data_IF_790641975087
#
_entry.id   IF_790641975087
#
_cell.length_a   1.000
_cell.length_b   1.000
_cell.length_c   1.000
_cell.angle_alpha   90.00
_cell.angle_beta   90.00
_cell.angle_gamma   90.00
#
_symmetry.space_group_name_H-M   'P 1'
#
loop_
_entity.id
_entity.type
_entity.pdbx_description
1 polymer ?
#
# COMPACT_ATOMS: atom_id res chain seq x y z
N UNK A 1 11.59 13.70 -1.91
CA UNK A 1 10.15 14.43 -1.56
C UNK A 1 10.19 13.54 0.52
N UNK A 2 10.14 12.32 0.67
CA UNK A 2 10.08 12.15 1.85
C UNK A 2 11.17 13.02 2.78
N UNK A 3 12.43 12.68 1.99
CA UNK A 3 13.64 12.86 2.23
C UNK A 3 13.74 14.80 2.81
N UNK A 4 13.00 15.24 1.92
CA UNK A 4 12.93 16.69 1.84
C UNK A 4 12.07 17.04 3.42
N UNK A 5 11.07 16.33 3.33
CA UNK A 5 10.39 16.40 4.76
C UNK A 5 11.12 16.22 6.22
N UNK A 6 11.73 14.90 5.85
CA UNK A 6 12.14 14.86 7.08
C UNK A 6 13.72 15.84 7.45
N UNK A 7 14.29 16.04 6.31
CA UNK A 7 15.54 17.08 6.45
C UNK A 7 14.99 18.35 6.93
N UNK A 8 13.21 18.83 7.02
CA UNK A 8 12.52 20.24 7.31
C UNK A 8 12.12 19.66 8.82
N UNK A 9 12.87 18.22 9.52
CA UNK A 9 12.18 18.26 11.03
C UNK A 9 10.52 17.65 10.96
N UNK A 10 10.06 17.08 9.60
CA UNK A 10 8.81 16.38 10.43
C UNK A 10 9.21 14.83 10.23
N UNK A 11 8.15 14.19 10.93
CA UNK A 11 8.12 12.97 11.29
C UNK A 11 7.46 12.31 10.15
N UNK A 12 7.68 11.51 9.19
CA UNK A 12 6.71 10.62 8.38
C UNK A 12 6.55 9.40 8.77
N UNK A 13 5.15 9.51 8.99
CA UNK A 13 4.76 7.70 9.04
C UNK A 13 4.03 7.42 7.97
N UNK A 14 4.15 5.83 7.45
CA UNK A 14 3.73 5.38 6.16
C UNK A 14 2.74 4.58 6.85
N UNK A 15 1.36 4.02 6.17
CA UNK A 15 0.41 3.14 6.31
C UNK A 15 0.02 2.66 5.11
N UNK A 16 0.80 1.08 5.22
CA UNK A 16 0.51 0.84 3.89
C UNK A 16 -0.76 -0.88 4.01
N UNK A 17 -1.71 -0.29 3.37
CA UNK A 17 -2.53 -1.44 3.15
C UNK A 17 -2.49 -2.53 2.09
N UNK A 18 -2.38 -3.49 2.56
CA UNK A 18 -2.27 -5.00 1.52
C UNK A 18 -3.88 -5.71 1.66
N UNK A 19 -3.88 -6.31 0.29
CA UNK A 19 -4.63 -7.83 0.17
C UNK A 19 -4.29 -8.96 -0.11
N UNK A 20 -4.71 -9.88 0.14
CA UNK A 20 -4.22 -11.17 0.17
C UNK A 20 -3.68 -11.69 -1.27
N UNK A 21 -4.65 -11.10 -2.22
CA UNK A 21 -4.65 -12.19 -3.38
C UNK A 21 -4.51 -10.57 -4.26
N UNK A 22 -3.94 -10.63 -5.92
CA UNK A 22 -4.40 -9.54 -6.54
C UNK A 22 -5.87 -9.86 -7.41
N UNK A 23 -6.53 -10.77 -7.17
CA UNK A 23 -7.76 -11.24 -7.77
C UNK A 23 -8.37 -10.58 -6.29
N UNK A 24 -8.69 -10.51 -5.29
CA UNK A 24 -9.35 -9.22 -4.46
C UNK A 24 -8.93 -7.97 -4.80
N UNK A 25 -7.88 -7.60 -5.16
CA UNK A 25 -7.91 -6.40 -5.72
C UNK A 25 -8.81 -6.56 -6.98
N UNK A 26 -9.04 -7.31 -8.04
CA UNK A 26 -9.60 -6.90 -9.51
C UNK A 26 -10.76 -7.02 -9.19
N UNK A 27 -11.47 -7.91 -8.03
CA UNK A 27 -12.96 -7.49 -7.82
C UNK A 27 -13.27 -6.56 -6.88
N UNK A 28 -12.37 -5.88 -6.20
CA UNK A 28 -13.07 -4.47 -5.42
C UNK A 28 -12.50 -3.14 -7.07
N UNK A 29 -11.82 -3.57 -8.29
CA UNK A 29 -12.01 -2.58 -9.15
C UNK A 29 -13.36 -2.94 -10.21
N UNK A 30 -13.72 -4.32 -10.46
CA UNK A 30 -15.24 -4.68 -10.95
C UNK A 30 -16.00 -4.24 -10.02
N UNK A 31 -16.14 -4.30 -8.58
CA UNK A 31 -17.30 -3.60 -7.45
C UNK A 31 -17.34 -1.89 -8.03
N UNK A 32 -16.40 -1.39 -8.02
CA UNK A 32 -16.15 0.18 -8.14
C UNK A 32 -16.50 0.28 -9.73
N UNK A 33 -16.23 -0.36 -10.66
CA UNK A 33 -16.58 0.11 -11.92
C UNK A 33 -18.27 0.22 -12.06
N UNK A 34 -18.65 -1.42 -11.26
CA UNK A 34 -20.22 -1.11 -11.53
C UNK A 34 -21.11 0.26 -10.84
N UNK A 35 -20.32 0.71 -10.11
CA UNK A 35 -20.54 1.95 -9.19
C UNK A 35 -20.25 3.03 -10.07
N UNK A 36 -19.76 2.95 -11.08
CA UNK A 36 -19.81 4.38 -12.22
C UNK A 36 -17.95 4.42 -11.89
N UNK A 37 -17.34 3.85 -11.39
CA UNK A 37 -15.71 4.01 -11.15
C UNK A 37 -14.88 3.63 -12.63
N UNK A 38 -14.09 4.44 -12.88
CA UNK A 38 -13.31 3.88 -13.76
C UNK A 38 -12.53 2.46 -13.90
N UNK A 39 -12.37 2.00 -15.14
CA UNK A 39 -12.04 0.90 -15.20
C UNK A 39 -10.28 0.79 -15.17
N UNK A 40 -9.83 -0.16 -14.19
CA UNK A 40 -8.23 -0.32 -14.88
C UNK A 40 -8.22 -1.85 -15.00
N UNK A 41 -7.26 -2.03 -16.45
CA UNK A 41 -7.33 -3.52 -16.91
C UNK A 41 -6.78 -4.55 -16.21
N UNK A 42 -6.81 -5.64 -15.81
CA UNK A 42 -6.69 -6.65 -14.85
C UNK A 42 -5.01 -6.52 -14.47
N UNK A 43 -4.19 -7.21 -16.04
CA UNK A 43 -2.75 -7.57 -15.96
C UNK A 43 -2.16 -6.22 -15.09
N UNK A 44 -2.70 -5.18 -15.42
CA UNK A 44 -1.88 -3.64 -14.65
C UNK A 44 -2.52 -3.55 -13.75
N UNK A 45 -3.67 -4.28 -12.41
CA UNK A 45 -3.43 -4.70 -11.53
C UNK A 45 -2.56 -5.38 -10.79
N UNK A 46 -2.65 -6.45 -11.53
CA UNK A 46 -1.60 -7.73 -10.94
C UNK A 46 -0.10 -6.86 -11.03
N UNK A 47 0.22 -6.15 -12.15
CA UNK A 47 1.61 -5.69 -12.43
C UNK A 47 1.57 -4.74 -11.20
N UNK A 48 0.48 -4.15 -10.86
CA UNK A 48 1.11 -3.27 -9.89
C UNK A 48 0.56 -3.52 -8.61
N UNK A 49 0.07 -4.74 -8.17
CA UNK A 49 0.34 -5.11 -6.76
C UNK A 49 1.38 -5.78 -6.68
N UNK A 50 2.11 -6.18 -7.81
CA UNK A 50 3.30 -7.17 -7.39
C UNK A 50 4.01 -6.10 -6.57
N UNK A 51 4.41 -5.02 -7.67
CA UNK A 51 5.30 -4.25 -7.79
C UNK A 51 5.38 -3.05 -6.23
N UNK A 52 3.92 -2.72 -6.04
CA UNK A 52 3.55 -1.95 -5.20
C UNK A 52 4.06 -2.59 -3.63
N UNK A 53 3.88 -3.52 -3.15
CA UNK A 53 4.32 -4.62 -2.02
C UNK A 53 6.22 -4.61 -2.13
N UNK A 54 6.78 -4.93 -3.44
CA UNK A 54 8.05 -4.88 -3.50
C UNK A 54 8.97 -3.16 -3.13
N UNK A 55 8.26 -2.76 -4.26
CA UNK A 55 8.49 -1.09 -3.78
C UNK A 55 8.29 -0.61 -1.83
N UNK A 56 7.63 -0.93 -1.42
CA UNK A 56 6.82 -0.98 0.20
C UNK A 56 8.18 -1.76 0.79
N UNK A 57 8.96 -3.04 0.60
CA UNK A 57 9.69 -3.92 1.11
C UNK A 57 11.22 -2.93 1.16
N UNK A 58 11.26 -2.88 -0.19
CA UNK A 58 12.73 -2.48 -0.45
C UNK A 58 13.28 -1.35 -0.75
N UNK A 59 12.10 -0.02 -0.32
CA UNK A 59 12.35 1.30 -0.34
C UNK A 59 11.20 1.90 0.42
N UNK A 60 10.25 1.95 0.18
CA UNK A 60 9.26 3.05 1.13
C UNK A 60 9.27 2.93 2.30
N UNK A 61 9.20 1.65 3.38
CA UNK A 61 9.24 0.99 4.51
C UNK A 61 10.58 1.97 4.89
N UNK A 62 11.67 2.08 4.11
CA UNK A 62 13.15 2.48 5.02
C UNK A 62 13.41 3.45 4.87
N UNK A 63 12.78 4.77 4.30
CA UNK A 63 12.61 5.64 4.25
C UNK A 63 12.21 6.94 5.01
N UNK A 64 10.92 6.21 5.60
CA UNK A 64 9.90 6.88 7.11
C UNK A 64 10.49 6.76 7.69
N UNK A 65 10.27 7.39 8.66
CA UNK A 65 10.58 7.22 10.19
C UNK A 65 9.28 6.12 10.83
N UNK A 66 8.34 5.93 10.84
CA UNK A 66 7.54 5.58 11.01
C UNK A 66 6.48 4.18 9.70
N UNK A 67 6.35 3.48 10.38
CA UNK A 67 5.71 2.19 9.11
C UNK A 67 5.08 1.34 9.59
N UNK A 68 3.73 1.00 9.29
CA UNK A 68 3.06 0.00 9.54
C UNK A 68 2.19 -1.17 8.52
N UNK A 69 2.23 -2.16 8.45
CA UNK A 69 1.63 -3.05 7.55
C UNK A 69 0.93 -3.63 7.28
N UNK A 70 -0.80 -3.59 6.87
CA UNK A 70 -2.00 -3.66 6.93
C UNK A 70 -1.99 -4.90 6.16
N UNK A 71 -2.70 -6.37 6.38
CA UNK A 71 -3.61 -6.77 6.06
C UNK A 71 -5.46 -6.24 5.44
N UNK A 72 -5.74 -6.01 4.91
CA UNK A 72 -7.05 -5.03 4.36
C UNK A 72 -7.93 -6.08 3.77
N UNK A 73 -8.26 -7.36 3.92
CA UNK A 73 -8.73 -8.42 2.90
C UNK A 73 -10.25 -8.52 3.84
N UNK A 74 -9.74 -8.17 5.36
CA UNK A 74 -10.88 -9.22 5.93
C UNK A 74 -11.96 -7.61 6.32
N UNK A 75 -13.23 -7.64 7.06
CA UNK A 75 -13.80 -6.35 7.69
C UNK A 75 -12.99 -5.86 8.26
N UNK A 76 -12.04 -5.49 9.34
CA UNK A 76 -11.21 -4.46 9.85
C UNK A 76 -9.39 -4.82 9.75
N UNK A 77 -9.19 -3.77 9.13
CA UNK A 77 -7.92 -4.74 8.95
C UNK A 77 -6.75 -4.88 9.85
N UNK A 78 -5.80 -5.53 9.45
CA UNK A 78 -5.34 -6.57 10.73
C UNK A 78 -3.52 -6.12 10.64
N UNK A 79 -3.25 -5.67 11.91
CA UNK A 79 -1.84 -5.32 11.61
C UNK A 79 -1.10 -6.75 10.97
N UNK A 80 0.30 -6.33 10.50
CA UNK A 80 0.68 -7.84 10.22
C UNK A 80 2.16 -7.40 10.80
N UNK A 81 2.70 -5.93 10.25
CA UNK A 81 4.02 -6.03 11.01
C UNK A 81 4.05 -4.41 11.05
N UNK A 82 5.13 -3.97 11.63
CA UNK A 82 5.27 -2.13 11.87
C UNK A 82 6.90 -1.88 12.43
N UNK A 83 7.33 -1.14 12.00
CA UNK A 83 8.84 -0.63 12.35
C UNK A 83 9.11 0.96 12.82
N UNK A 84 9.80 1.35 13.06
CA UNK A 84 10.79 2.63 13.39
C UNK A 84 11.89 2.65 12.84
N UNK A 85 12.44 3.85 12.03
CA UNK A 85 13.71 3.46 11.43
C UNK A 85 14.33 5.13 12.24
N UNK A 86 15.46 5.73 12.47
CA UNK A 86 16.28 6.61 12.74
C UNK A 86 16.17 7.79 11.76
#
# INVERSE_FOLDING_TARGET
MIDTWRGNGYKVKLIFLSLTTPEEAIARVAMRVRQGGHNIPMDTVRRRFAAGLAKFRDTYRQRVNFWQLFDNSGEMPLLLEEGENP
#
